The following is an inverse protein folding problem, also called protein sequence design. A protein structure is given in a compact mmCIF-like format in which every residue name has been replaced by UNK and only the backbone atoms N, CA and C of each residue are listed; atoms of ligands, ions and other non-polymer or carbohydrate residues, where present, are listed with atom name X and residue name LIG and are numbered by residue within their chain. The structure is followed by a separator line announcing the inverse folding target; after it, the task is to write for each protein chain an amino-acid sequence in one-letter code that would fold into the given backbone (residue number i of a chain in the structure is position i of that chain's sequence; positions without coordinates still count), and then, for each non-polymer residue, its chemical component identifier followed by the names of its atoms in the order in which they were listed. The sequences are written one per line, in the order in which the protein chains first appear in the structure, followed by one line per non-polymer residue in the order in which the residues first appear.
data_IF_114317643417
#
_entry.id   IF_114317643417
#
_cell.length_a   1.000
_cell.length_b   1.000
_cell.length_c   1.000
_cell.angle_alpha   90.00
_cell.angle_beta   90.00
_cell.angle_gamma   90.00
#
_symmetry.space_group_name_H-M   'P 1'
#
loop_
_entity.id
_entity.type
_entity.pdbx_description
1 polymer ?
#
# COMPACT_ATOMS: atom_id res chain seq x y z
N UNK A 1 14.10 -13.58 0.19
CA UNK A 1 12.75 -12.85 -0.10
C UNK A 1 11.46 -12.39 0.43
N UNK A 2 11.03 -13.85 1.12
CA UNK A 2 9.95 -14.32 1.63
C UNK A 2 9.46 -13.36 2.65
N UNK A 3 10.03 -12.61 3.40
CA UNK A 3 9.60 -11.70 4.70
C UNK A 3 9.21 -10.38 3.99
N UNK A 4 10.43 -10.07 3.31
CA UNK A 4 10.22 -8.67 2.91
C UNK A 4 8.90 -8.53 1.68
N UNK A 5 8.79 -10.04 0.82
CA UNK A 5 7.14 -9.52 0.50
C UNK A 5 6.15 -9.37 1.29
N UNK A 6 6.37 -10.30 2.16
CA UNK A 6 5.21 -9.88 3.17
C UNK A 6 4.88 -8.55 3.74
N UNK A 7 6.07 -8.23 4.04
CA UNK A 7 6.11 -6.64 5.03
C UNK A 7 5.16 -5.76 3.91
N UNK A 8 5.86 -5.77 2.72
CA UNK A 8 5.55 -4.90 1.29
C UNK A 8 3.84 -5.17 1.21
N UNK A 9 3.34 -6.79 1.13
CA UNK A 9 2.20 -6.89 1.20
C UNK A 9 1.01 -5.88 2.70
N UNK A 10 1.54 -6.42 3.46
CA UNK A 10 1.31 -5.54 4.93
C UNK A 10 1.18 -4.29 4.75
N UNK A 11 2.40 -3.83 4.28
CA UNK A 11 2.10 -2.34 4.33
C UNK A 11 0.95 -2.03 3.11
N UNK A 12 0.93 -2.52 2.11
CA UNK A 12 -0.03 -2.18 0.74
C UNK A 12 -1.23 -2.52 1.67
N UNK A 13 -1.63 -3.56 2.07
CA UNK A 13 -2.86 -3.65 2.68
C UNK A 13 -3.30 -2.21 4.00
N UNK A 14 -2.45 -2.04 4.56
CA UNK A 14 -2.06 -0.70 5.62
C UNK A 14 -2.72 0.70 4.88
N UNK A 15 -1.63 0.96 3.74
CA UNK A 15 -1.99 2.14 3.12
C UNK A 15 -3.36 1.74 2.26
N UNK A 16 -4.01 0.92 1.78
CA UNK A 16 -5.49 0.80 1.39
C UNK A 16 -6.72 1.38 2.74
N UNK A 17 -6.24 0.73 3.80
CA UNK A 17 -6.72 1.09 4.92
C UNK A 17 -6.86 2.97 5.11
N UNK A 18 -5.81 3.28 5.62
CA UNK A 18 -5.19 4.78 5.80
C UNK A 18 -6.05 5.68 4.21
N UNK A 19 -6.30 5.01 2.99
CA UNK A 19 -6.80 5.47 2.05
C UNK A 19 -8.26 6.02 2.15
N UNK A 20 -8.97 4.66 2.59
CA UNK A 20 -10.54 4.27 3.09
C UNK A 20 -10.48 5.54 4.33
N UNK A 21 -10.03 5.79 5.02
CA UNK A 21 -10.15 6.50 5.88
C UNK A 21 -9.66 8.00 5.33
N UNK A 22 -9.01 8.47 4.80
CA UNK A 22 -8.60 9.90 3.95
C UNK A 22 -10.06 10.07 3.35
N UNK A 23 -10.75 9.14 2.48
CA UNK A 23 -11.98 9.49 1.95
C UNK A 23 -12.93 9.67 2.91
N UNK A 24 -13.56 8.82 4.15
CA UNK A 24 -13.98 9.41 5.17
C UNK A 24 -14.37 10.94 6.04
N UNK A 25 -13.84 11.65 5.40
CA UNK A 25 -13.83 12.99 5.63
C UNK A 25 -12.81 13.56 6.00
N UNK A 26 -11.27 12.69 6.64
CA UNK A 26 -10.56 13.70 6.84
C UNK A 26 -9.23 14.32 5.76
N UNK A 27 -9.66 14.04 4.36
CA UNK A 27 -8.75 14.10 3.33
C UNK A 27 -8.74 16.02 3.41
N UNK A 28 -7.51 16.00 4.08
CA UNK A 28 -7.16 17.72 3.69
C UNK A 28 -5.93 17.39 2.41
N UNK A 29 -6.49 17.65 1.55
CA UNK A 29 -5.86 17.68 -0.09
C UNK A 29 -5.19 16.22 -0.23
N UNK A 30 -5.79 15.26 -0.89
CA UNK A 30 -5.05 13.87 -1.75
C UNK A 30 -4.61 13.12 -1.20
N UNK A 31 -4.99 13.26 0.15
CA UNK A 31 -4.74 12.40 0.91
C UNK A 31 -4.76 10.70 0.80
N UNK A 32 -5.93 10.77 0.51
CA UNK A 32 -6.37 9.09 -0.01
C UNK A 32 -5.76 8.67 -1.53
N UNK A 33 -5.86 9.52 -2.56
CA UNK A 33 -5.11 9.47 -3.27
C UNK A 33 -3.10 8.96 -3.85
N UNK A 34 -2.81 9.84 -2.31
CA UNK A 34 -0.96 9.29 -2.29
C UNK A 34 -1.15 8.35 -1.17
N UNK A 35 -1.93 7.40 -0.26
CA UNK A 35 -1.94 6.48 0.20
C UNK A 35 -2.18 5.59 -1.27
N UNK A 36 -3.22 5.42 -2.02
CA UNK A 36 -3.57 4.38 -3.09
C UNK A 36 -2.22 4.76 -3.76
N UNK A 37 -2.01 5.07 -3.61
CA UNK A 37 -0.07 5.55 -4.78
C UNK A 37 0.72 4.51 -4.29
N UNK A 38 0.90 5.05 -3.02
CA UNK A 38 1.54 3.89 -2.14
C UNK A 38 1.18 2.37 -1.76
N UNK A 39 0.08 2.48 -1.48
CA UNK A 39 -0.46 0.85 -1.52
C UNK A 39 0.22 0.30 -3.22
N UNK A 40 -0.15 1.38 -3.77
CA UNK A 40 0.48 0.47 -5.40
C UNK A 40 1.27 -0.08 -5.58
N UNK A 41 2.34 0.87 -5.12
CA UNK A 41 4.07 0.45 -5.42
C UNK A 41 4.64 -0.96 -4.04
N UNK A 42 3.66 -0.52 -3.01
CA UNK A 42 4.10 -1.52 -2.51
C UNK A 42 3.69 -2.38 -2.65
N UNK A 43 2.65 -3.15 -3.06
CA UNK A 43 1.92 -4.20 -3.85
C UNK A 43 2.96 -4.44 -5.41
N UNK A 44 3.13 -3.76 -5.86
CA UNK A 44 4.19 -4.41 -7.10
C UNK A 44 5.22 -4.56 -6.44
N UNK A 45 6.28 -3.88 -5.98
CA UNK A 45 7.28 -4.61 -5.43
C UNK A 45 7.16 -6.26 -4.60
N UNK A 46 6.01 -6.01 -3.69
CA UNK A 46 6.03 -7.19 -2.84
C UNK A 46 5.66 -8.23 -3.94
N UNK A 47 4.48 -8.00 -4.57
CA UNK A 47 4.33 -9.62 -5.74
C UNK A 47 5.82 -9.76 -6.57
N UNK A 48 6.75 -8.82 -7.32
CA UNK A 48 7.63 -8.99 -7.90
C UNK A 48 8.52 -9.41 -6.90
N UNK A 49 8.84 -9.51 -5.68
CA UNK A 49 9.77 -10.30 -4.81
C UNK A 49 9.50 -11.63 -4.30
N UNK A 50 7.95 -11.58 -4.74
CA UNK A 50 7.31 -13.54 -4.26
C UNK A 50 7.25 -13.63 -5.83
N UNK A 51 7.34 -13.89 -6.75
CA UNK A 51 7.40 -14.12 -8.15
C UNK A 51 8.62 -14.67 -8.26
N UNK A 52 9.69 -13.62 -8.24
CA UNK A 52 11.32 -13.86 -8.04
C UNK A 52 12.30 -14.71 -7.31
N UNK A 53 11.45 -15.11 -6.60
CA UNK A 53 12.02 -16.25 -5.04
C UNK A 53 11.51 -17.50 -5.52
#
# INVERSE_FOLDING_TARGET
MKMVSKVLMAGSLAAVILAGLGYMGYDFWLASTQWLLVASVLALFGVYLKVSE
#
